data_IF_391699076077
#
_entry.id   IF_391699076077
#
_cell.length_a   1.000
_cell.length_b   1.000
_cell.length_c   1.000
_cell.angle_alpha   90.00
_cell.angle_beta   90.00
_cell.angle_gamma   90.00
#
_symmetry.space_group_name_H-M   'P 1'
#
loop_
_entity.id
_entity.type
_entity.pdbx_description
1 polymer ?
#
# COMPACT_ATOMS: atom_id res chain seq x y z
N UNK A 1 -29.62 -5.62 13.47
CA UNK A 1 -27.94 -4.97 13.14
C UNK A 1 -27.36 -4.13 14.38
N UNK A 2 -25.93 -4.42 14.45
CA UNK A 2 -25.40 -3.54 15.50
C UNK A 2 -25.44 -1.98 15.21
N UNK A 3 -25.84 -1.36 16.06
CA UNK A 3 -25.24 0.42 15.94
C UNK A 3 -24.17 0.83 15.42
N UNK A 4 -24.04 1.90 15.31
CA UNK A 4 -22.58 2.55 15.25
C UNK A 4 -21.68 2.29 16.70
N UNK A 5 -22.19 3.16 17.17
CA UNK A 5 -21.55 2.61 18.48
C UNK A 5 -21.24 1.58 19.32
N UNK A 6 -22.04 0.16 19.22
CA UNK A 6 -21.86 -1.18 19.29
C UNK A 6 -20.52 -1.61 18.29
N UNK A 7 -20.58 -1.39 17.33
CA UNK A 7 -19.81 -1.21 15.93
C UNK A 7 -18.10 -0.74 16.45
N UNK A 8 -18.12 0.40 16.71
CA UNK A 8 -17.03 1.11 17.31
C UNK A 8 -16.59 0.54 18.63
N UNK A 9 -17.02 0.13 19.52
CA UNK A 9 -16.51 -0.58 20.78
C UNK A 9 -16.45 -1.93 20.64
N UNK A 10 -16.51 -2.59 19.79
CA UNK A 10 -16.57 -4.01 18.87
C UNK A 10 -14.76 -4.01 18.29
N UNK A 11 -14.66 -3.00 17.17
CA UNK A 11 -13.54 -2.86 16.77
C UNK A 11 -12.27 -1.95 17.44
N UNK A 12 -12.95 -0.60 18.60
CA UNK A 12 -11.67 -0.55 19.71
C UNK A 12 -11.41 -1.47 20.41
N UNK A 13 -12.34 -2.59 21.08
CA UNK A 13 -12.00 -3.86 21.64
C UNK A 13 -10.81 -4.38 20.98
N UNK A 14 -10.70 -5.00 19.88
CA UNK A 14 -10.12 -5.72 19.32
C UNK A 14 -8.90 -5.00 19.09
N UNK A 15 -8.80 -3.93 18.47
CA UNK A 15 -7.61 -3.31 17.82
C UNK A 15 -6.84 -2.42 19.76
N UNK A 16 -7.25 -2.18 20.35
CA UNK A 16 -7.01 -1.57 21.73
C UNK A 16 -7.23 -0.27 21.20
N UNK A 17 -8.33 0.01 20.52
CA UNK A 17 -8.19 1.77 20.11
C UNK A 17 -8.49 2.17 21.55
N UNK A 18 -7.56 3.56 21.57
CA UNK A 18 -7.98 4.97 22.61
C UNK A 18 -9.10 5.82 22.06
N UNK A 19 -10.25 6.38 23.49
CA UNK A 19 -11.08 6.90 23.50
C UNK A 19 -10.83 8.24 21.79
N UNK A 20 -9.70 8.42 21.79
CA UNK A 20 -9.04 9.57 20.95
C UNK A 20 -9.26 9.38 19.45
N UNK A 21 -9.17 8.21 19.18
CA UNK A 21 -8.82 7.06 18.15
C UNK A 21 -10.43 6.56 17.70
N UNK A 22 -10.96 6.19 18.31
CA UNK A 22 -12.44 6.15 18.30
C UNK A 22 -13.21 7.56 17.99
N UNK A 23 -13.12 8.57 18.56
CA UNK A 23 -13.74 9.78 18.12
C UNK A 23 -13.34 10.31 16.83
N UNK A 24 -12.12 10.40 16.56
CA UNK A 24 -11.70 9.79 14.75
C UNK A 24 -12.49 9.12 14.11
N UNK A 25 -12.69 8.10 14.53
CA UNK A 25 -13.48 7.71 13.23
C UNK A 25 -15.03 7.71 13.60
N UNK A 26 -15.74 7.98 14.40
CA UNK A 26 -17.29 8.97 14.85
C UNK A 26 -17.00 9.99 14.14
N UNK A 27 -15.96 10.67 14.18
CA UNK A 27 -16.31 12.14 13.03
C UNK A 27 -16.62 11.96 11.53
N UNK A 28 -17.51 12.36 11.00
CA UNK A 28 -18.33 12.68 9.62
C UNK A 28 -17.27 12.76 8.78
N UNK A 29 -15.72 13.91 9.01
CA UNK A 29 -14.87 14.28 8.39
C UNK A 29 -14.42 13.48 7.53
N UNK A 30 -14.10 12.45 7.43
CA UNK A 30 -13.28 10.93 7.48
C UNK A 30 -11.90 11.22 8.23
N UNK A 31 -11.50 11.70 9.14
CA UNK A 31 -10.66 11.45 9.59
C UNK A 31 -9.14 12.39 9.15
N UNK A 32 -9.76 13.24 8.61
CA UNK A 32 -8.61 14.71 8.36
C UNK A 32 -9.13 16.05 8.51
N UNK A 33 -8.79 16.85 8.57
CA UNK A 33 -8.93 18.45 8.59
C UNK A 33 -8.39 19.14 7.10
N UNK A 34 -9.21 20.43 7.67
CA UNK A 34 -9.19 20.80 5.90
C UNK A 34 -7.43 21.42 6.01
N UNK A 35 -6.68 21.90 7.47
CA UNK A 35 -5.63 22.15 7.20
C UNK A 35 -4.05 21.17 6.71
N UNK A 36 -4.70 19.73 6.91
CA UNK A 36 -4.09 18.76 6.85
C UNK A 36 -4.04 18.61 5.38
N UNK A 37 -5.88 18.66 4.63
CA UNK A 37 -6.10 18.42 3.02
C UNK A 37 -4.97 19.55 2.20
N UNK A 38 -5.07 20.46 2.59
CA UNK A 38 -4.61 21.68 2.39
C UNK A 38 -2.84 21.65 1.78
N UNK A 39 -2.36 20.95 2.58
CA UNK A 39 -0.83 20.49 3.16
C UNK A 39 -0.68 19.04 2.10
N UNK A 40 -1.83 18.60 1.55
CA UNK A 40 -1.67 17.22 0.85
C UNK A 40 -1.42 17.31 -0.77
N UNK A 41 -2.43 18.46 -1.15
CA UNK A 41 -2.88 18.75 -2.78
C UNK A 41 -2.44 20.07 -2.61
N UNK A 42 -2.15 20.27 -3.81
CA UNK A 42 -2.48 21.59 -4.36
C UNK A 42 -3.71 22.07 -4.32
N UNK A 43 -4.25 23.29 -4.24
CA UNK A 43 -5.31 24.11 -4.81
C UNK A 43 -6.73 23.41 -4.09
N UNK A 44 -6.54 22.70 -2.89
CA UNK A 44 -7.51 21.90 -2.19
C UNK A 44 -8.33 23.29 -1.51
N UNK A 45 -9.58 22.62 -2.06
CA UNK A 45 -10.57 23.74 -1.90
C UNK A 45 -11.59 22.90 -0.69
N UNK A 46 -11.99 21.88 -0.01
CA UNK A 46 -12.51 21.20 0.93
C UNK A 46 -12.03 19.90 1.01
N UNK A 47 -12.81 18.65 1.63
CA UNK A 47 -12.57 17.03 1.73
C UNK A 47 -13.85 16.49 1.05
N UNK A 48 -13.36 15.57 0.60
CA UNK A 48 -14.29 14.46 0.41
C UNK A 48 -14.06 12.96 1.41
N UNK A 49 -15.48 13.05 1.47
CA UNK A 49 -15.80 11.34 2.11
C UNK A 49 -16.39 10.45 1.83
N UNK A 50 -15.77 9.14 2.03
CA UNK A 50 -16.30 7.34 1.72
C UNK A 50 -16.43 6.50 2.64
N UNK A 51 -17.39 6.38 2.94
CA UNK A 51 -18.12 5.18 3.98
C UNK A 51 -16.78 4.15 4.55
N UNK A 52 -16.48 4.13 5.60
CA UNK A 52 -15.75 3.37 5.75
C UNK A 52 -16.58 2.06 6.38
N UNK A 53 -16.15 0.86 6.37
CA UNK A 53 -16.64 -0.57 6.85
C UNK A 53 -15.63 -1.41 7.19
N UNK A 54 -15.89 -2.27 8.17
CA UNK A 54 -14.76 -3.28 8.39
C UNK A 54 -15.40 -4.87 8.03
N UNK A 55 -14.29 -5.52 7.10
CA UNK A 55 -14.74 -6.71 7.19
C UNK A 55 -14.25 -7.53 8.32
N UNK A 56 -14.90 -8.81 8.35
CA UNK A 56 -14.57 -9.75 9.22
C UNK A 56 -14.59 -11.03 8.93
N UNK A 57 -14.45 -11.85 10.01
CA UNK A 57 -13.76 -13.14 9.94
C UNK A 57 -12.24 -13.31 9.24
N UNK A 58 -11.67 -12.56 8.91
CA UNK A 58 -11.01 -13.05 8.21
C UNK A 58 -9.56 -13.36 9.16
N UNK A 59 -9.05 -14.73 8.94
CA UNK A 59 -7.96 -15.35 9.89
C UNK A 59 -7.12 -15.55 8.89
N UNK A 60 -5.65 -14.76 8.41
CA UNK A 60 -4.86 -14.84 7.41
C UNK A 60 -3.61 -15.96 8.60
N UNK A 61 -2.86 -16.74 8.25
CA UNK A 61 -2.03 -17.26 8.60
C UNK A 61 -2.16 -17.34 10.27
N UNK A 62 -3.44 -18.28 10.38
CA UNK A 62 -3.58 -18.23 11.45
C UNK A 62 -4.00 -17.31 12.48
N UNK A 63 -4.02 -15.91 12.14
CA UNK A 63 -4.20 -14.64 13.03
C UNK A 63 -5.54 -13.91 12.26
N UNK A 64 -5.90 -13.65 13.53
CA UNK A 64 -7.72 -12.69 13.08
C UNK A 64 -6.98 -11.44 12.80
N UNK A 65 -7.97 -10.97 11.93
CA UNK A 65 -7.99 -9.42 11.13
C UNK A 65 -9.33 -9.18 11.10
N UNK A 66 -9.66 -7.98 11.64
CA UNK A 66 -10.42 -6.41 11.28
C UNK A 66 -9.86 -6.06 9.92
N UNK A 67 -10.32 -6.36 8.61
CA UNK A 67 -10.15 -5.42 7.38
C UNK A 67 -10.77 -4.27 6.89
N UNK A 68 -10.22 -3.14 7.57
CA UNK A 68 -11.17 -1.70 6.76
C UNK A 68 -11.08 -1.62 5.17
N UNK A 69 -12.02 -1.30 5.28
CA UNK A 69 -12.46 -0.52 3.82
C UNK A 69 -13.79 0.36 3.61
N UNK A 70 -12.85 1.41 2.51
CA UNK A 70 -13.43 2.43 2.17
C UNK A 70 -13.73 2.65 0.80
N UNK A 71 -15.35 2.52 0.86
CA UNK A 71 -15.87 1.92 -0.48
C UNK A 71 -17.48 2.66 -0.63
N UNK A 72 -18.28 2.84 -1.37
CA UNK A 72 -19.42 3.52 -1.84
C UNK A 72 -20.30 2.24 -2.11
N UNK A 73 -19.72 1.35 -2.31
CA UNK A 73 -20.52 -0.13 -3.26
C UNK A 73 -21.74 -0.70 -2.68
N UNK A 74 -22.36 -0.82 -2.23
CA UNK A 74 -23.20 -1.83 -1.19
C UNK A 74 -23.04 -3.07 -1.33
N UNK A 75 -22.85 -3.85 -0.28
CA UNK A 75 -22.81 -5.63 0.00
C UNK A 75 -21.42 -5.53 -0.46
N UNK A 76 -20.66 -4.52 -0.47
CA UNK A 76 -18.92 -5.39 -0.76
C UNK A 76 -18.73 -5.48 0.35
N UNK A 77 -18.43 -4.69 1.47
CA UNK A 77 -18.53 -5.19 2.92
C UNK A 77 -18.43 -6.92 3.50
N UNK A 78 -19.96 -6.78 3.08
CA UNK A 78 -20.86 -8.11 3.67
C UNK A 78 -20.12 -9.32 3.00
N UNK A 79 -20.02 -9.21 1.62
CA UNK A 79 -19.64 -10.10 0.60
C UNK A 79 -18.56 -10.86 0.87
N UNK A 80 -17.85 -9.52 1.18
CA UNK A 80 -16.09 -10.11 1.78
C UNK A 80 -15.82 -11.06 3.08
N UNK A 81 -16.89 -10.34 3.79
CA UNK A 81 -17.00 -11.02 5.42
C UNK A 81 -17.67 -11.97 5.62
N UNK A 82 -18.48 -12.41 4.42
CA UNK A 82 -19.42 -14.12 4.55
C UNK A 82 -18.38 -14.65 3.87
N UNK A 83 -18.02 -14.45 2.39
CA UNK A 83 -16.61 -15.39 1.81
C UNK A 83 -15.22 -15.93 3.15
N UNK A 84 -14.82 -14.76 3.97
CA UNK A 84 -14.19 -14.71 4.75
C UNK A 84 -14.12 -15.88 5.69
N UNK A 85 -15.78 -15.48 6.37
CA UNK A 85 -15.85 -16.63 7.52
C UNK A 85 -16.00 -18.32 6.51
N UNK A 86 -16.64 -18.27 5.19
CA UNK A 86 -16.64 -19.30 4.47
C UNK A 86 -14.91 -19.85 4.47
N UNK A 87 -14.36 -19.09 4.47
CA UNK A 87 -12.67 -19.93 3.58
C UNK A 87 -12.25 -20.28 5.25
N UNK A 88 -12.30 -19.42 6.57
CA UNK A 88 -12.23 -20.07 7.84
C UNK A 88 -12.48 -21.17 8.40
N UNK A 89 -13.58 -21.74 7.56
CA UNK A 89 -13.71 -22.95 8.10
C UNK A 89 -12.81 -24.40 7.73
N UNK A 90 -12.19 -23.53 6.99
CA UNK A 90 -11.26 -24.89 6.46
C UNK A 90 -10.09 -24.25 6.43
N UNK A 91 -9.75 -23.48 7.79
CA UNK A 91 -8.15 -22.67 7.87
C UNK A 91 -8.43 -21.54 7.83
N UNK A 92 -8.95 -20.67 6.80
CA UNK A 92 -8.93 -19.55 6.63
C UNK A 92 -7.55 -19.35 5.68
N UNK A 93 -7.04 -17.97 4.90
CA UNK A 93 -6.14 -17.70 4.21
C UNK A 93 -4.89 -18.12 4.56
N UNK A 94 -3.97 -18.72 3.64
CA UNK A 94 -2.44 -18.66 3.42
C UNK A 94 -2.21 -17.60 2.55
N UNK A 95 -1.09 -16.61 3.37
CA UNK A 95 -0.58 -15.30 2.45
C UNK A 95 1.18 -15.94 2.62
N UNK A 96 1.57 -15.35 2.20
CA UNK A 96 3.41 -14.77 1.68
C UNK A 96 3.26 -14.30 0.93
N UNK A 97 4.52 -13.22 0.93
CA UNK A 97 5.14 -11.74 0.45
C UNK A 97 6.46 -12.40 -0.14
N UNK A 98 6.75 -11.98 -0.81
CA UNK A 98 8.79 -11.41 -0.95
C UNK A 98 8.78 -10.40 -0.40
N UNK A 99 9.78 -9.65 -0.19
CA UNK A 99 10.46 -8.41 0.52
C UNK A 99 9.77 -7.30 -0.12
N UNK A 100 9.94 -6.19 0.48
CA UNK A 100 9.26 -4.87 -0.35
C UNK A 100 10.56 -4.13 -1.29
N UNK A 101 10.17 -4.82 -2.37
CA UNK A 101 10.97 -3.81 -3.95
C UNK A 101 10.33 -2.57 -4.11
N UNK A 102 10.88 -1.94 -3.89
CA UNK A 102 10.11 -1.04 -5.54
C UNK A 102 10.87 -0.46 -6.28
N UNK A 103 10.75 -0.45 -7.97
CA UNK A 103 11.48 -0.52 -8.86
C UNK A 103 11.43 1.13 -9.84
N UNK A 104 12.83 1.66 -9.66
CA UNK A 104 12.86 3.14 -10.40
C UNK A 104 13.55 2.75 -11.59
N UNK A 105 13.66 3.66 -12.39
CA UNK A 105 13.62 3.40 -14.20
C UNK A 105 14.03 4.80 -14.60
N UNK A 106 15.30 4.50 -15.29
CA UNK A 106 15.76 5.72 -15.78
C UNK A 106 16.12 4.92 -16.97
N UNK A 107 15.59 5.87 -18.07
CA UNK A 107 15.69 5.79 -19.56
C UNK A 107 16.64 6.61 -19.73
N UNK A 108 17.68 5.33 -20.77
CA UNK A 108 18.69 5.86 -21.20
C UNK A 108 18.34 6.17 -23.04
N UNK A 109 18.61 6.92 -24.16
CA UNK A 109 18.04 7.23 -25.32
C UNK A 109 19.55 7.02 -26.14
N UNK A 110 19.32 7.00 -27.39
CA UNK A 110 20.22 7.18 -28.70
C UNK A 110 21.65 6.57 -28.21
N UNK A 111 21.62 4.97 -27.83
CA UNK A 111 22.66 4.34 -27.51
C UNK A 111 22.97 3.32 -28.16
N UNK A 112 24.11 2.77 -28.47
CA UNK A 112 24.21 1.39 -29.46
C UNK A 112 23.80 0.38 -27.59
N UNK A 113 22.78 -0.33 -27.97
CA UNK A 113 22.24 -1.08 -26.50
C UNK A 113 23.27 -2.45 -26.36
N UNK A 114 23.85 -3.02 -27.51
CA UNK A 114 24.83 -4.36 -27.42
C UNK A 114 25.70 -3.72 -26.88
N UNK A 115 26.35 -2.42 -27.01
CA UNK A 115 27.46 -1.75 -26.09
C UNK A 115 27.48 -1.33 -24.63
N UNK A 116 25.96 -0.51 -24.61
CA UNK A 116 25.92 -0.06 -23.60
C UNK A 116 24.98 -0.82 -22.38
N UNK A 117 24.92 -1.89 -22.44
CA UNK A 117 23.94 -2.63 -21.19
C UNK A 117 25.23 -3.29 -20.91
N UNK A 118 26.47 -4.20 -21.42
CA UNK A 118 27.51 -5.03 -20.47
C UNK A 118 28.17 -3.85 -20.24
N UNK A 119 28.38 -2.57 -20.24
CA UNK A 119 29.00 -1.44 -19.49
C UNK A 119 28.76 -1.22 -18.45
N UNK A 120 27.37 -0.90 -18.57
CA UNK A 120 26.39 -0.58 -17.13
C UNK A 120 26.29 -1.81 -16.15
N UNK A 121 26.03 -3.19 -16.88
CA UNK A 121 26.69 -4.37 -15.47
C UNK A 121 27.43 -4.02 -15.32
N UNK A 122 28.76 -3.73 -15.85
CA UNK A 122 29.85 -4.44 -15.43
C UNK A 122 30.77 -3.54 -14.12
N UNK A 123 29.65 -2.27 -14.21
CA UNK A 123 30.12 -1.15 -13.16
C UNK A 123 28.65 -1.23 -12.20
N UNK A 124 27.69 -2.47 -11.79
CA UNK A 124 27.13 -2.10 -11.49
C UNK A 124 27.06 -2.01 -9.58
N UNK A 125 27.84 -2.63 -9.64
CA UNK A 125 28.68 -2.30 -7.66
C UNK A 125 28.65 -1.00 -7.67
N UNK A 126 29.40 -0.32 -7.87
CA UNK A 126 29.58 1.03 -8.14
C UNK A 126 28.41 2.16 -8.27
N UNK A 127 27.26 1.52 -9.24
CA UNK A 127 26.43 2.43 -9.34
C UNK A 127 25.36 2.35 -7.88
N UNK A 128 25.47 0.99 -7.43
CA UNK A 128 24.63 0.52 -6.08
C UNK A 128 25.40 1.05 -4.90
N UNK A 129 26.61 1.21 -4.95
CA UNK A 129 27.51 2.32 -3.91
C UNK A 129 26.94 3.42 -3.92
N UNK A 130 27.09 4.56 -5.29
CA UNK A 130 26.94 5.51 -5.48
C UNK A 130 25.53 6.00 -5.27
N UNK A 131 24.48 5.12 -5.37
CA UNK A 131 22.84 5.32 -5.28
C UNK A 131 23.00 5.08 -4.05
N UNK A 132 22.86 4.33 -3.00
CA UNK A 132 23.20 4.04 -1.42
C UNK A 132 23.23 5.30 -0.61
N UNK A 133 25.06 5.99 -1.67
CA UNK A 133 25.61 6.77 -0.61
C UNK A 133 24.80 8.15 -0.33
N UNK A 134 23.47 7.79 -1.13
CA UNK A 134 22.30 9.45 -1.75
C UNK A 134 21.65 9.85 -0.41
N UNK A 135 21.50 8.53 0.38
CA UNK A 135 20.40 8.94 1.48
C UNK A 135 20.98 7.47 2.79
N UNK A 136 21.45 8.65 4.08
CA UNK A 136 21.71 8.19 4.89
C UNK A 136 20.92 7.45 6.11
N UNK A 137 19.67 7.49 5.76
CA UNK A 137 18.12 7.32 6.13
C UNK A 137 17.98 5.98 6.01
N UNK A 138 18.30 5.64 4.62
CA UNK A 138 17.71 4.21 4.02
C UNK A 138 19.16 2.85 4.33
N UNK A 139 20.24 3.55 4.34
CA UNK A 139 21.05 2.80 4.76
C UNK A 139 21.07 2.36 6.14
N UNK A 140 21.21 3.61 7.40
CA UNK A 140 20.65 2.69 8.87
C UNK A 140 19.17 2.05 8.83
N UNK A 141 18.67 1.80 8.00
CA UNK A 141 17.50 0.93 8.14
C UNK A 141 17.68 -0.26 7.28
N UNK A 142 18.59 -0.10 6.69
CA UNK A 142 19.41 -1.48 6.07
C UNK A 142 18.63 -1.80 4.68
N UNK A 143 18.19 -0.89 4.24
CA UNK A 143 17.14 -0.80 2.79
C UNK A 143 18.10 -0.01 1.82
N UNK A 144 18.06 0.57 0.77
CA UNK A 144 18.38 0.94 -0.47
C UNK A 144 18.31 -0.09 -1.90
N UNK A 145 19.78 0.51 -3.04
CA UNK A 145 19.17 -0.39 -3.75
C UNK A 145 20.05 -1.42 -3.42
N UNK A 146 19.36 -2.66 -4.44
CA UNK A 146 19.93 -3.90 -3.79
C UNK A 146 20.27 -5.10 -5.31
N UNK A 147 19.52 -4.27 -6.39
CA UNK A 147 20.22 -4.41 -7.86
C UNK A 147 19.89 -3.88 -8.66
N UNK A 148 20.11 -4.33 -10.20
CA UNK A 148 20.69 -2.68 -11.46
C UNK A 148 20.32 -4.05 -12.10
N UNK A 149 19.50 -4.32 -13.41
CA UNK A 149 18.85 -4.90 -14.07
C UNK A 149 18.53 -3.59 -15.23
N UNK A 150 18.93 -4.39 -16.24
CA UNK A 150 18.87 -3.02 -17.74
C UNK A 150 18.60 -4.40 -18.75
N UNK A 151 17.23 -3.62 -19.43
CA UNK A 151 16.59 -3.91 -20.80
C UNK A 151 16.66 -2.64 -21.31
N UNK A 152 16.60 -3.99 -23.05
CA UNK A 152 16.23 -3.00 -23.94
C UNK A 152 14.47 -2.96 -24.67
N UNK A 153 14.24 -1.76 -24.39
CA UNK A 153 12.94 -1.27 -24.65
C UNK A 153 12.46 -1.34 -26.01
N UNK A 154 12.23 -2.14 -27.39
CA UNK A 154 11.89 -1.28 -28.68
C UNK A 154 10.84 -1.08 -28.95
N UNK A 155 10.65 0.33 -29.10
CA UNK A 155 9.77 1.09 -29.73
C UNK A 155 8.88 0.10 -30.75
N UNK A 156 7.70 -0.67 -30.50
CA UNK A 156 6.70 -1.27 -31.07
C UNK A 156 5.98 0.11 -31.55
N UNK A 157 6.24 0.18 -33.30
CA UNK A 157 5.40 1.73 -33.67
C UNK A 157 3.99 0.75 -33.33
N UNK A 158 3.07 1.00 -32.82
CA UNK A 158 1.86 1.22 -32.78
C UNK A 158 0.79 1.90 -33.82
N UNK A 159 1.21 1.05 -34.98
CA UNK A 159 0.37 1.63 -36.64
C UNK A 159 -1.22 1.87 -35.61
N UNK A 160 -0.98 2.96 -35.23
CA UNK A 160 -2.92 3.50 -35.01
C UNK A 160 -3.30 3.40 -36.84
#
# INVERSE_FOLDING_TARGET
MKSLKERLSVVGNFANLTEQELEILENATGGIDYSHADKMIENAIGTFSLPIGIATNFQINEKDYLIPMVIEEPSVVAASSKAAKIARIHGGFKATAEGNYSIGQIQIVDVDVQETIPKIISISSEIIELANSKSETLSKLGKGVKEITCKEVKLTLIQC
#
